data_IF_948670270295
#
_entry.id   IF_948670270295
#
_cell.length_a   1.000
_cell.length_b   1.000
_cell.length_c   1.000
_cell.angle_alpha   90.00
_cell.angle_beta   90.00
_cell.angle_gamma   90.00
#
_symmetry.space_group_name_H-M   'P 1'
#
loop_
_entity.id
_entity.type
_entity.pdbx_description
1 polymer ?
#
# COMPACT_ATOMS: atom_id res chain seq x y z
N UNK A 1 -18.04 0.97 2.28
CA UNK A 1 -16.83 0.88 3.26
C UNK A 1 -17.62 -0.41 3.86
N UNK A 2 -17.46 -2.02 3.65
CA UNK A 2 -17.90 -3.20 3.87
C UNK A 2 -16.91 -3.57 4.90
N UNK A 3 -17.83 -3.83 5.76
CA UNK A 3 -16.95 -4.78 7.52
C UNK A 3 -16.59 -6.03 7.28
N UNK A 4 -16.54 -6.37 5.88
CA UNK A 4 -15.57 -7.96 5.64
C UNK A 4 -13.87 -7.56 4.81
N UNK A 5 -13.99 -6.03 4.58
CA UNK A 5 -12.35 -5.77 4.25
C UNK A 5 -11.69 -5.17 5.35
N UNK A 6 -12.22 -4.91 6.33
CA UNK A 6 -11.65 -4.10 7.63
C UNK A 6 -11.39 -5.30 8.64
N UNK A 7 -12.75 -6.60 9.19
CA UNK A 7 -12.53 -7.61 10.06
C UNK A 7 -10.67 -8.00 10.20
N UNK A 8 -10.16 -8.42 8.93
CA UNK A 8 -9.21 -9.27 9.33
C UNK A 8 -7.92 -8.53 9.90
N UNK A 9 -7.49 -6.89 9.19
CA UNK A 9 -6.78 -6.79 9.81
C UNK A 9 -7.23 -4.83 10.15
N UNK A 10 -7.55 -4.81 10.96
CA UNK A 10 -8.67 -3.41 11.37
C UNK A 10 -7.68 -2.35 11.32
N UNK A 11 -6.48 -2.22 12.28
CA UNK A 11 -5.42 -1.31 12.54
C UNK A 11 -4.77 -1.28 11.29
N UNK A 12 -4.29 -1.94 10.49
CA UNK A 12 -3.47 -1.49 9.42
C UNK A 12 -4.17 -1.19 8.22
N UNK A 13 -5.52 -1.49 8.27
CA UNK A 13 -6.26 -0.82 6.96
C UNK A 13 -6.32 0.36 7.34
N UNK A 14 -6.83 1.08 9.10
CA UNK A 14 -7.33 2.10 9.72
C UNK A 14 -6.28 3.26 9.47
N UNK A 15 -4.86 2.69 9.42
CA UNK A 15 -3.66 3.45 9.30
C UNK A 15 -3.59 3.98 7.89
N UNK A 16 -2.83 3.16 6.89
CA UNK A 16 -3.02 3.40 5.66
C UNK A 16 -4.33 3.96 5.18
N UNK A 17 -5.64 3.72 5.37
CA UNK A 17 -6.70 4.89 4.43
C UNK A 17 -6.55 5.79 5.52
N UNK A 18 -5.99 6.29 6.84
CA UNK A 18 -5.74 7.30 7.39
C UNK A 18 -4.97 7.97 6.20
N UNK A 19 -3.75 7.76 6.21
CA UNK A 19 -2.64 8.41 4.97
C UNK A 19 -3.53 9.16 4.13
N UNK A 20 -4.15 8.42 3.15
CA UNK A 20 -4.78 8.60 2.11
C UNK A 20 -5.94 9.76 2.21
N UNK A 21 -6.41 9.78 3.63
CA UNK A 21 -7.28 10.91 3.92
C UNK A 21 -6.37 12.12 4.25
N UNK A 22 -5.27 11.99 4.49
CA UNK A 22 -4.48 13.36 4.92
C UNK A 22 -4.12 14.08 3.73
N UNK A 23 -3.80 13.31 2.65
CA UNK A 23 -3.52 13.11 1.07
C UNK A 23 -4.52 14.29 0.76
N UNK A 24 -5.65 13.97 0.97
CA UNK A 24 -6.95 14.79 0.33
C UNK A 24 -7.02 16.05 1.19
N UNK A 25 -6.81 16.27 2.18
CA UNK A 25 -7.03 17.36 3.36
C UNK A 25 -6.23 17.92 2.86
N UNK A 26 -4.48 18.12 3.04
CA UNK A 26 -3.37 18.68 2.65
C UNK A 26 -3.37 18.85 1.15
N UNK A 27 -3.93 18.58 0.27
CA UNK A 27 -3.86 18.58 -1.21
C UNK A 27 -4.80 20.10 -1.69
N UNK A 28 -5.82 20.48 -0.60
CA UNK A 28 -6.89 21.61 -0.42
C UNK A 28 -6.13 22.70 0.57
N UNK A 29 -5.63 22.51 1.10
CA UNK A 29 -4.93 23.31 2.48
C UNK A 29 -3.55 23.77 1.58
N UNK A 30 -2.86 23.08 1.05
CA UNK A 30 -1.06 23.61 0.59
C UNK A 30 -1.70 23.97 -0.88
N UNK A 31 -2.85 23.68 -0.91
CA UNK A 31 -3.13 24.18 -3.38
C UNK A 31 -2.28 26.02 -2.85
N UNK A 32 -2.55 26.68 -2.20
CA UNK A 32 -2.45 28.20 -2.49
C UNK A 32 -1.07 28.45 -2.32
N UNK A 33 -0.12 27.70 -1.68
CA UNK A 33 1.38 27.57 -1.26
C UNK A 33 2.26 26.68 -2.96
N UNK A 34 1.26 26.43 -3.70
CA UNK A 34 1.50 25.39 -4.99
C UNK A 34 2.02 24.45 -4.79
N UNK A 35 1.50 23.46 -3.25
CA UNK A 35 2.40 22.02 -3.17
C UNK A 35 1.14 21.19 -3.75
N UNK A 36 1.83 20.33 -4.30
CA UNK A 36 0.75 19.23 -5.20
C UNK A 36 1.43 17.77 -4.12
N UNK A 37 0.27 16.75 -3.56
CA UNK A 37 0.22 16.51 -2.52
C UNK A 37 -0.58 15.04 -2.85
N UNK A 38 0.01 13.93 -3.31
CA UNK A 38 -0.38 12.87 -3.78
C UNK A 38 0.04 11.47 -3.22
N UNK A 39 -1.05 10.36 -3.28
CA UNK A 39 -0.61 9.08 -3.19
C UNK A 39 -0.45 8.48 -4.25
N UNK A 40 0.71 7.21 -3.90
CA UNK A 40 0.77 6.13 -5.41
C UNK A 40 0.90 5.03 -4.47
N UNK A 41 0.05 3.88 -5.00
CA UNK A 41 -0.47 2.37 -4.63
C UNK A 41 0.08 2.04 -5.59
N UNK A 42 1.25 0.60 -5.51
CA UNK A 42 1.75 -0.62 -6.33
C UNK A 42 0.05 -1.31 -6.54
N UNK A 43 0.23 -1.51 -7.71
CA UNK A 43 -0.95 -2.80 -8.32
C UNK A 43 -1.07 -3.82 -7.63
N UNK A 44 0.68 -4.16 -7.60
CA UNK A 44 0.70 -5.66 -7.43
C UNK A 44 1.94 -5.45 -5.97
N UNK A 45 2.71 -6.90 -5.65
CA UNK A 45 3.40 -7.06 -4.34
C UNK A 45 4.58 -6.90 -4.93
N UNK A 46 5.30 -5.91 -3.78
CA UNK A 46 7.08 -5.38 -4.24
C UNK A 46 7.51 -6.36 -3.51
N UNK A 47 8.34 -7.37 -4.29
CA UNK A 47 9.30 -7.94 -3.44
C UNK A 47 10.66 -7.44 -2.91
N UNK A 48 10.34 -7.11 -1.17
CA UNK A 48 11.21 -6.39 -0.65
C UNK A 48 12.03 -7.44 0.61
N UNK A 49 12.77 -6.54 1.40
CA UNK A 49 13.17 -7.99 2.16
C UNK A 49 12.03 -7.56 3.77
N UNK A 50 11.05 -6.87 3.44
CA UNK A 50 9.85 -6.56 4.64
C UNK A 50 8.87 -7.58 4.72
N UNK A 51 8.57 -7.93 2.81
CA UNK A 51 7.86 -9.00 2.41
C UNK A 51 8.19 -10.46 3.12
N UNK A 52 9.49 -10.65 2.94
CA UNK A 52 10.57 -11.80 2.90
C UNK A 52 10.29 -12.25 4.45
N UNK A 53 10.05 -10.85 5.29
CA UNK A 53 9.64 -11.73 6.79
C UNK A 53 8.36 -11.94 6.56
N UNK A 54 7.55 -11.00 6.08
CA UNK A 54 6.16 -11.58 6.20
C UNK A 54 5.59 -12.98 5.81
N UNK A 55 6.21 -13.10 4.20
CA UNK A 55 6.13 -14.58 3.49
C UNK A 55 6.76 -15.39 4.36
N UNK A 56 7.91 -15.41 5.10
CA UNK A 56 8.20 -16.55 5.64
C UNK A 56 7.25 -17.03 6.47
N UNK A 57 6.41 -16.28 7.82
CA UNK A 57 5.94 -16.50 8.46
C UNK A 57 4.22 -17.22 8.04
N UNK A 58 4.22 -16.84 6.42
CA UNK A 58 3.12 -17.44 5.80
C UNK A 58 2.68 -18.45 4.87
N UNK A 59 4.33 -19.38 4.89
CA UNK A 59 4.69 -19.78 3.75
C UNK A 59 4.18 -19.35 2.15
N UNK A 60 4.37 -18.52 2.12
CA UNK A 60 4.46 -17.81 0.85
C UNK A 60 5.19 -18.45 -0.48
N UNK A 61 4.82 -19.11 -1.33
CA UNK A 61 5.95 -19.15 -2.28
C UNK A 61 6.37 -17.70 -3.36
N UNK A 62 7.76 -17.78 -3.99
CA UNK A 62 8.18 -16.78 -4.62
C UNK A 62 7.94 -16.94 -6.31
N UNK A 63 6.89 -16.09 -6.85
CA UNK A 63 6.81 -16.62 -8.38
C UNK A 63 6.71 -15.71 -9.26
N UNK A 64 7.14 -14.08 -8.41
CA UNK A 64 7.10 -12.62 -9.26
C UNK A 64 8.61 -12.67 -10.10
N UNK A 65 9.96 -13.27 -9.10
CA UNK A 65 11.31 -13.07 -10.22
C UNK A 65 10.79 -13.81 -11.40
N UNK A 66 10.39 -14.91 -11.72
CA UNK A 66 10.58 -15.61 -12.88
C UNK A 66 9.92 -15.20 -14.70
N UNK A 67 9.24 -14.47 -14.72
CA UNK A 67 8.65 -13.87 -15.40
C UNK A 67 9.34 -12.83 -16.20
N UNK A 68 10.58 -12.38 -15.89
CA UNK A 68 11.40 -11.15 -16.21
C UNK A 68 12.35 -11.78 -16.99
N UNK A 69 12.74 -12.83 -17.67
CA UNK A 69 13.36 -13.41 -18.35
C UNK A 69 13.25 -13.65 -19.45
N UNK A 70 11.99 -13.28 -20.39
CA UNK A 70 10.97 -13.64 -22.20
C UNK A 70 10.67 -12.54 -22.21
N UNK A 71 11.53 -11.04 -22.35
CA UNK A 71 11.29 -9.91 -23.01
C UNK A 71 13.20 -9.72 -23.24
#
# INVERSE_FOLDING_TARGET
>A
MEAQWFSPHLAYSMSKIGMSMCVLGMSQEFRPLGIAVNALWPRTIIWTSALKMVASSMNINQECSRNRKLS
#
